data_IF_356402816607
#
_entry.id   IF_356402816607
#
_cell.length_a   1.000
_cell.length_b   1.000
_cell.length_c   1.000
_cell.angle_alpha   90.00
_cell.angle_beta   90.00
_cell.angle_gamma   90.00
#
_symmetry.space_group_name_H-M   'P 1'
#
loop_
_entity.id
_entity.type
_entity.pdbx_description
1 polymer ?
#
# COMPACT_ATOMS: atom_id res chain seq x y z
N UNK A 1 -14.29 23.66 4.14
CA UNK A 1 -12.85 23.35 3.89
C UNK A 1 -12.93 21.73 3.25
N UNK A 2 -13.03 22.00 1.76
CA UNK A 2 -12.96 20.80 1.17
C UNK A 2 -11.68 19.99 0.70
N UNK A 3 -11.15 19.18 1.71
CA UNK A 3 -9.95 17.61 1.68
C UNK A 3 -10.96 16.50 1.06
N UNK A 4 -11.87 16.54 1.00
CA UNK A 4 -12.73 15.47 0.75
C UNK A 4 -12.40 14.17 0.21
N UNK A 5 -11.61 14.73 -1.10
CA UNK A 5 -10.98 13.25 -1.89
C UNK A 5 -9.26 13.83 -2.33
N UNK A 6 -8.42 13.91 -1.68
CA UNK A 6 -7.52 13.53 -1.81
C UNK A 6 -6.96 12.23 -1.70
N UNK A 7 -6.35 10.98 -2.42
CA UNK A 7 -5.60 10.03 -1.86
C UNK A 7 -4.78 10.51 -1.03
N UNK A 8 -4.32 9.61 0.23
CA UNK A 8 -3.44 10.04 1.42
C UNK A 8 -2.71 8.97 0.65
N UNK A 9 -2.95 8.00 0.29
CA UNK A 9 -2.03 6.62 -0.44
C UNK A 9 -2.36 6.15 -1.05
N UNK A 10 -1.76 5.60 -2.76
CA UNK A 10 -2.06 4.77 -3.54
C UNK A 10 -1.01 3.92 -4.19
N UNK A 11 -1.26 2.67 -4.36
CA UNK A 11 -0.39 1.53 -5.09
C UNK A 11 -0.93 1.85 -6.71
N UNK A 12 -0.07 2.31 -7.86
CA UNK A 12 -0.42 2.33 -8.94
C UNK A 12 -0.07 0.40 -9.38
N UNK A 13 -0.71 -0.24 -10.08
CA UNK A 13 -0.48 -1.33 -10.94
C UNK A 13 0.84 -1.81 -11.65
N UNK A 14 1.65 -0.24 -11.96
CA UNK A 14 2.56 0.04 -12.46
C UNK A 14 3.96 -0.20 -11.29
N UNK A 15 3.88 0.56 -10.03
CA UNK A 15 4.13 0.04 -8.51
C UNK A 15 4.48 -0.93 -8.58
N UNK A 16 3.41 -2.12 -8.46
CA UNK A 16 3.29 -3.24 -7.82
C UNK A 16 3.99 -4.54 -8.95
N UNK A 17 3.88 -3.86 -10.10
CA UNK A 17 4.67 -4.84 -11.15
C UNK A 17 5.94 -5.01 -11.37
N UNK A 18 6.78 -3.02 -10.75
CA UNK A 18 7.90 -2.63 -10.42
C UNK A 18 8.50 -3.66 -9.02
N UNK A 19 7.73 -3.83 -8.25
CA UNK A 19 8.17 -4.78 -6.99
C UNK A 19 8.02 -6.24 -7.43
N UNK A 20 6.91 -6.39 -8.13
CA UNK A 20 7.64 -8.23 -8.54
C UNK A 20 8.71 -8.41 -9.41
N UNK A 21 8.80 -7.48 -10.50
CA UNK A 21 9.84 -7.10 -11.12
C UNK A 21 11.48 -7.51 -10.24
N UNK A 22 11.39 -6.55 -9.02
CA UNK A 22 12.60 -6.33 -8.36
C UNK A 22 12.44 -7.92 -7.44
N UNK A 23 11.52 -8.09 -7.12
CA UNK A 23 11.60 -9.77 -5.65
C UNK A 23 11.89 -10.78 -6.56
N UNK A 24 10.63 -10.96 -7.61
CA UNK A 24 10.53 -12.47 -8.78
C UNK A 24 11.31 -12.62 -9.62
N UNK A 25 11.99 -11.20 -10.36
CA UNK A 25 12.62 -11.25 -11.71
C UNK A 25 11.58 -10.90 -12.85
N UNK A 26 10.20 -11.15 -12.43
CA UNK A 26 9.65 -10.70 -13.58
C UNK A 26 8.05 -10.01 -13.31
N UNK A 27 7.41 -9.56 -14.20
CA UNK A 27 5.92 -9.12 -13.61
C UNK A 27 4.83 -10.28 -13.64
N UNK A 28 3.91 -10.17 -13.00
CA UNK A 28 2.98 -10.40 -12.76
C UNK A 28 1.76 -10.80 -13.82
N UNK A 29 1.06 -11.93 -13.87
CA UNK A 29 0.23 -12.50 -15.06
C UNK A 29 -1.39 -11.59 -14.05
N UNK A 30 -2.64 -11.73 -15.09
CA UNK A 30 -3.55 -11.04 -14.81
C UNK A 30 -3.60 -11.67 -13.19
N UNK A 31 -3.83 -13.23 -13.03
CA UNK A 31 -4.32 -13.96 -12.31
C UNK A 31 -3.50 -13.38 -10.44
N UNK A 32 -2.05 -13.67 -11.03
CA UNK A 32 -1.04 -13.29 -10.09
C UNK A 32 -1.10 -11.76 -9.38
N UNK A 33 -2.09 -10.49 -10.02
CA UNK A 33 -2.22 -9.20 -9.68
C UNK A 33 -3.64 -9.57 -9.02
N UNK A 34 -4.30 -10.21 -9.11
CA UNK A 34 -5.88 -10.40 -8.22
C UNK A 34 -4.98 -10.66 -6.52
N UNK A 35 -4.15 -11.72 -6.63
CA UNK A 35 -3.50 -12.59 -5.66
C UNK A 35 -3.03 -11.35 -4.89
N UNK A 36 -1.99 -10.60 -5.26
CA UNK A 36 -1.60 -9.52 -4.79
C UNK A 36 -2.27 -8.53 -4.14
N UNK A 37 -3.18 -8.28 -5.04
CA UNK A 37 -4.40 -7.46 -4.28
C UNK A 37 -4.57 -7.48 -3.41
N UNK A 38 -5.32 -8.39 -3.04
CA UNK A 38 -5.84 -9.47 -1.82
C UNK A 38 -5.11 -9.24 -0.92
N UNK A 39 -3.59 -9.74 -1.28
CA UNK A 39 -2.52 -10.07 -0.11
C UNK A 39 -2.20 -8.95 0.44
N UNK A 40 -2.06 -7.36 -0.48
CA UNK A 40 -1.90 -6.06 -0.13
C UNK A 40 -3.02 -5.61 0.90
N UNK A 41 -4.44 -5.47 0.72
CA UNK A 41 -5.12 -5.00 1.43
C UNK A 41 -5.75 -5.82 2.73
N UNK A 42 -4.46 -7.14 2.61
CA UNK A 42 -5.25 -8.00 4.26
C UNK A 42 -4.16 -7.55 4.77
N UNK A 43 -2.63 -7.46 4.67
CA UNK A 43 -1.82 -7.27 4.79
C UNK A 43 -1.80 -5.37 5.46
N UNK A 44 -1.92 -4.45 4.82
CA UNK A 44 -2.31 -3.19 4.95
C UNK A 44 -3.29 -2.72 6.16
N UNK A 45 -4.61 -3.92 5.85
CA UNK A 45 -5.74 -3.49 6.81
C UNK A 45 -5.48 -3.58 7.98
N UNK A 46 -4.57 -5.19 8.46
CA UNK A 46 -4.17 -5.76 9.64
C UNK A 46 -3.28 -4.41 10.39
N UNK A 47 -1.92 -3.98 9.72
CA UNK A 47 -1.27 -2.92 10.42
C UNK A 47 -1.29 -1.70 10.48
N UNK A 48 -2.60 -1.51 9.35
CA UNK A 48 -2.76 0.35 8.99
C UNK A 48 -2.72 0.75 10.45
N UNK A 49 -3.21 0.81 11.48
CA UNK A 49 -3.80 1.43 13.03
C UNK A 49 -2.40 1.39 13.59
N UNK A 50 -1.82 0.60 13.86
CA UNK A 50 -0.15 0.90 13.79
C UNK A 50 0.48 1.89 13.01
N UNK A 51 0.59 1.68 12.07
CA UNK A 51 1.18 3.01 11.23
C UNK A 51 0.88 4.11 11.66
N UNK A 52 -1.01 4.60 11.67
CA UNK A 52 -1.33 5.62 11.78
C UNK A 52 -1.10 6.36 13.73
N UNK A 53 -1.28 5.18 14.33
CA UNK A 53 -0.36 5.47 15.78
C UNK A 53 0.76 6.20 15.57
N UNK A 54 1.40 5.25 14.84
CA UNK A 54 3.37 5.12 15.26
C UNK A 54 3.41 6.98 14.22
N UNK A 55 2.78 7.06 13.33
CA UNK A 55 3.00 8.64 12.74
C UNK A 55 2.09 9.66 12.96
N UNK A 56 0.98 9.56 14.06
CA UNK A 56 0.54 10.56 15.34
C UNK A 56 1.46 11.03 16.48
N UNK A 57 1.94 9.63 16.91
CA UNK A 57 2.63 10.08 18.23
C UNK A 57 3.96 10.39 17.80
N UNK A 58 4.34 10.08 16.63
CA UNK A 58 5.73 11.04 16.16
C UNK A 58 5.49 12.41 15.67
N UNK A 59 4.19 13.09 14.97
CA UNK A 59 3.79 13.96 15.25
C UNK A 59 3.59 14.62 16.32
N UNK A 60 2.80 14.43 17.42
CA UNK A 60 3.28 15.14 18.52
C UNK A 60 4.65 15.27 19.56
N UNK A 61 5.44 14.60 19.19
CA UNK A 61 6.80 14.56 19.65
C UNK A 61 7.15 15.97 19.15
N UNK A 62 6.64 16.78 18.62
CA UNK A 62 7.09 17.69 18.17
C UNK A 62 6.98 19.33 18.77
#
# INVERSE_FOLDING_TARGET
MQQQNDSVFSISLEDLQGEALRIIGRTLTEEEVYIAKDGLESGLLTDIDTVYKTIFLEMLKK
#
